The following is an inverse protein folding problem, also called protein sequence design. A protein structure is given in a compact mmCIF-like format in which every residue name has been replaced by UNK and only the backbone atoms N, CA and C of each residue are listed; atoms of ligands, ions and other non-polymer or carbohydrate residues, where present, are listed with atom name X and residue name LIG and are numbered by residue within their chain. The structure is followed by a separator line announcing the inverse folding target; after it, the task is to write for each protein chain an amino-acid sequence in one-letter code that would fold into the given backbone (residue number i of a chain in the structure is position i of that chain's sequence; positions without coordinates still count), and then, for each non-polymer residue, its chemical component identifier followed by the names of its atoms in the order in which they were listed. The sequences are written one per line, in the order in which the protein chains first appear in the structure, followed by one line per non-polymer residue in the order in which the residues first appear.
data_IF_169198147808
#
_entry.id   IF_169198147808
#
_cell.length_a   1.000
_cell.length_b   1.000
_cell.length_c   1.000
_cell.angle_alpha   90.00
_cell.angle_beta   90.00
_cell.angle_gamma   90.00
#
_symmetry.space_group_name_H-M   'P 1'
#
loop_
_entity.id
_entity.type
_entity.pdbx_description
1 polymer ?
#
# COMPACT_ATOMS: atom_id res chain seq x y z
N UNK A 1 21.67 24.21 -21.36
CA UNK A 1 20.14 24.26 -21.83
C UNK A 1 20.27 24.18 -23.45
N UNK A 2 19.86 23.06 -23.58
CA UNK A 2 19.18 22.51 -24.71
C UNK A 2 17.42 21.84 -24.75
N UNK A 3 16.45 22.60 -25.88
CA UNK A 3 15.20 22.26 -25.27
C UNK A 3 15.23 20.70 -26.33
N UNK A 4 14.91 19.58 -25.17
CA UNK A 4 14.20 18.21 -26.03
C UNK A 4 13.29 17.86 -26.79
N UNK A 5 13.38 18.31 -28.01
CA UNK A 5 12.89 18.06 -28.77
C UNK A 5 12.91 16.41 -29.31
N UNK A 6 12.22 15.56 -29.20
CA UNK A 6 12.25 14.23 -29.13
C UNK A 6 11.37 13.22 -28.81
N UNK A 7 10.22 13.47 -29.37
CA UNK A 7 8.96 12.26 -29.18
C UNK A 7 9.44 11.70 -30.20
N UNK A 8 9.93 10.29 -29.87
CA UNK A 8 9.50 9.69 -31.15
C UNK A 8 8.44 9.12 -31.43
N UNK A 9 7.81 9.14 -32.95
CA UNK A 9 6.49 8.34 -32.96
C UNK A 9 6.51 6.93 -32.78
N UNK A 10 5.62 6.48 -31.98
CA UNK A 10 5.32 5.22 -32.65
C UNK A 10 4.02 4.99 -33.27
N UNK A 11 4.07 4.55 -34.22
CA UNK A 11 2.50 4.45 -35.32
C UNK A 11 2.06 3.05 -34.89
N UNK A 12 1.02 3.50 -34.00
CA UNK A 12 0.11 2.10 -33.83
C UNK A 12 -0.60 2.22 -32.66
N UNK A 13 -1.79 3.57 -33.21
CA UNK A 13 -3.50 3.87 -32.57
C UNK A 13 -3.19 3.98 -31.18
N UNK A 14 -2.26 4.25 -30.37
CA UNK A 14 -2.44 5.08 -29.15
C UNK A 14 -2.24 6.64 -29.43
N UNK A 15 -2.83 7.49 -28.48
CA UNK A 15 -2.41 8.76 -28.19
C UNK A 15 -2.00 8.77 -27.48
N UNK A 16 -0.58 9.64 -27.38
CA UNK A 16 0.36 10.01 -26.39
C UNK A 16 -0.03 10.04 -25.05
N UNK A 17 -0.35 9.06 -24.38
CA UNK A 17 -0.71 9.74 -22.44
C UNK A 17 -0.52 10.54 -22.02
N UNK A 18 0.56 11.45 -22.76
CA UNK A 18 1.44 13.15 -22.55
C UNK A 18 0.18 14.15 -22.75
N UNK A 19 -0.79 13.90 -23.43
CA UNK A 19 -1.40 15.18 -23.75
C UNK A 19 -2.38 15.50 -22.05
N UNK A 20 -2.68 14.96 -21.53
CA UNK A 20 -3.55 15.16 -20.27
C UNK A 20 -2.72 15.59 -19.13
N UNK A 21 -1.02 15.72 -18.96
CA UNK A 21 -1.08 16.33 -17.53
C UNK A 21 -0.57 17.49 -17.66
N UNK A 22 -1.20 18.78 -18.42
CA UNK A 22 -1.19 19.79 -18.25
C UNK A 22 -2.14 20.36 -16.92
N UNK A 23 -1.07 19.90 -15.93
CA UNK A 23 -2.26 20.52 -14.86
C UNK A 23 -1.47 20.19 -12.89
N UNK A 24 -0.58 19.17 -12.94
CA UNK A 24 0.33 18.80 -11.78
C UNK A 24 1.47 19.71 -12.03
N UNK A 25 1.87 20.40 -10.65
CA UNK A 25 2.83 20.86 -9.95
C UNK A 25 4.07 20.12 -8.90
N UNK A 26 5.34 20.10 -10.02
CA UNK A 26 6.29 19.11 -9.86
C UNK A 26 6.49 19.92 -8.11
N UNK A 27 6.50 19.54 -7.37
CA UNK A 27 6.36 20.04 -6.11
C UNK A 27 7.32 19.21 -4.69
N UNK A 28 7.15 18.03 -5.00
CA UNK A 28 7.21 16.98 -4.19
C UNK A 28 9.04 16.81 -4.25
N UNK A 29 9.25 16.52 -3.11
CA UNK A 29 11.02 15.98 -2.79
C UNK A 29 11.18 14.69 -2.49
N UNK A 30 12.32 14.57 -2.50
CA UNK A 30 13.17 13.45 -2.04
C UNK A 30 12.63 12.80 -0.86
N UNK A 31 12.79 13.57 0.45
CA UNK A 31 12.40 13.51 1.55
C UNK A 31 10.28 13.28 1.40
N UNK A 32 9.81 14.32 0.69
CA UNK A 32 8.36 13.57 0.86
C UNK A 32 7.98 12.15 0.36
N UNK A 33 8.74 11.71 -1.28
CA UNK A 33 8.72 10.74 -1.39
C UNK A 33 8.89 9.33 -0.66
N UNK A 34 9.98 9.59 0.68
CA UNK A 34 10.22 8.99 1.31
C UNK A 34 9.65 8.82 2.48
N UNK A 35 8.82 9.38 2.73
CA UNK A 35 7.45 9.80 4.11
C UNK A 35 6.52 8.94 3.48
N UNK A 36 6.12 9.05 2.20
CA UNK A 36 4.82 8.43 1.81
C UNK A 36 5.04 7.00 1.43
N UNK A 37 6.20 6.75 1.04
CA UNK A 37 6.82 5.37 1.27
C UNK A 37 6.77 4.72 2.46
N UNK A 38 7.91 5.37 3.53
CA UNK A 38 7.49 4.91 4.99
C UNK A 38 5.86 5.03 5.43
N UNK A 39 5.45 6.28 5.54
CA UNK A 39 4.03 6.44 6.28
C UNK A 39 2.88 5.46 5.11
N UNK A 40 2.86 5.04 3.98
CA UNK A 40 2.32 4.08 3.27
C UNK A 40 2.15 2.67 4.13
N UNK A 41 3.36 2.17 4.13
CA UNK A 41 3.33 1.10 4.65
C UNK A 41 3.55 1.02 5.88
N UNK A 42 3.92 1.73 7.07
CA UNK A 42 3.86 1.85 8.54
C UNK A 42 2.33 2.27 8.59
N UNK A 43 1.25 1.45 8.81
CA UNK A 43 -0.25 1.29 9.04
C UNK A 43 -0.17 0.82 10.57
N UNK A 44 -1.54 0.28 10.31
CA UNK A 44 -2.35 -0.87 11.44
C UNK A 44 -1.27 -1.98 11.47
N UNK A 45 -0.81 -2.71 10.55
CA UNK A 45 -0.60 -3.81 10.35
C UNK A 45 0.55 -4.07 11.47
N UNK A 46 1.56 -3.23 11.99
CA UNK A 46 2.89 -4.08 12.52
C UNK A 46 2.34 -3.89 13.88
N UNK A 47 1.42 -3.34 14.28
CA UNK A 47 0.50 -3.58 15.38
C UNK A 47 -0.49 -4.18 15.95
N UNK A 48 -1.50 -4.82 14.73
CA UNK A 48 -2.11 -5.70 14.92
C UNK A 48 -1.98 -7.41 14.11
N UNK A 49 -1.40 -7.11 13.19
CA UNK A 49 -0.69 -8.39 12.43
C UNK A 49 0.33 -9.71 13.46
N UNK A 50 1.21 -9.11 14.32
CA UNK A 50 2.07 -9.90 15.08
C UNK A 50 1.53 -10.64 16.09
N UNK A 51 0.24 -10.46 16.48
CA UNK A 51 -0.78 -11.64 17.42
C UNK A 51 -1.07 -12.53 16.16
N UNK A 52 -1.56 -12.66 15.21
CA UNK A 52 -2.34 -13.49 14.31
C UNK A 52 -1.06 -14.37 13.52
N UNK A 53 0.37 -13.36 13.57
CA UNK A 53 1.03 -14.19 13.00
C UNK A 53 1.83 -15.00 14.04
N UNK A 54 2.06 -14.35 15.06
CA UNK A 54 2.48 -15.60 16.31
C UNK A 54 1.59 -16.54 16.42
N UNK A 55 0.18 -16.65 16.49
CA UNK A 55 -0.82 -17.98 16.47
C UNK A 55 -0.41 -18.84 15.44
N UNK A 56 -0.42 -18.33 13.75
CA UNK A 56 -0.49 -19.04 12.76
C UNK A 56 1.07 -19.93 12.44
N UNK A 57 2.10 -19.00 12.99
CA UNK A 57 3.40 -19.57 12.99
C UNK A 57 3.99 -20.52 14.25
N UNK A 58 3.72 -19.65 15.45
CA UNK A 58 4.05 -20.42 16.97
C UNK A 58 5.12 -20.32 17.16
N UNK A 59 6.22 -20.30 16.40
CA UNK A 59 7.78 -20.24 16.50
C UNK A 59 8.42 -19.09 16.63
N UNK A 60 9.03 -18.88 17.68
CA UNK A 60 10.09 -17.68 17.69
C UNK A 60 10.81 -17.32 15.93
N UNK A 61 11.20 -17.90 15.74
CA UNK A 61 12.28 -18.29 14.48
C UNK A 61 11.63 -18.20 13.20
N UNK A 62 10.55 -18.59 13.50
CA UNK A 62 9.44 -19.15 12.09
C UNK A 62 8.89 -17.40 11.73
N UNK A 63 8.56 -16.74 13.25
CA UNK A 63 8.21 -15.26 13.40
C UNK A 63 9.36 -14.40 12.92
N UNK A 64 10.12 -14.56 13.19
CA UNK A 64 12.07 -13.30 12.71
C UNK A 64 12.05 -13.94 11.23
N UNK A 65 11.76 -15.09 10.64
CA UNK A 65 12.20 -15.62 9.38
C UNK A 65 10.91 -14.97 8.18
N UNK A 66 9.88 -14.80 8.56
CA UNK A 66 8.18 -14.45 7.76
C UNK A 66 8.40 -12.97 7.79
N UNK A 67 9.02 -11.93 8.93
CA UNK A 67 9.23 -10.72 8.82
C UNK A 67 10.42 -9.79 7.93
N UNK A 68 11.52 -11.29 8.00
CA UNK A 68 12.90 -11.22 7.32
C UNK A 68 11.96 -11.01 5.93
N UNK A 69 11.62 -12.55 5.14
CA UNK A 69 10.95 -12.40 4.51
C UNK A 69 10.27 -11.72 3.65
N UNK A 70 9.41 -11.07 4.18
CA UNK A 70 8.07 -9.80 4.19
C UNK A 70 9.20 -8.77 3.40
N UNK A 71 10.28 -8.43 4.21
CA UNK A 71 11.40 -7.33 4.28
C UNK A 71 11.97 -7.41 2.68
N UNK A 72 12.50 -8.57 2.38
CA UNK A 72 13.16 -9.12 0.96
C UNK A 72 12.38 -8.91 0.21
N UNK A 73 11.07 -9.53 0.35
CA UNK A 73 10.52 -9.36 -1.03
C UNK A 73 10.28 -7.77 -1.38
N UNK A 74 9.78 -7.12 0.08
CA UNK A 74 9.11 -5.76 -0.28
C UNK A 74 10.42 -4.72 -1.33
N UNK A 75 12.09 -5.16 -0.39
CA UNK A 75 12.96 -4.09 -0.81
C UNK A 75 13.11 -4.93 -2.53
N UNK A 76 12.66 -6.59 -2.92
CA UNK A 76 12.82 -6.92 -4.43
C UNK A 76 11.65 -6.13 -5.52
N UNK A 77 11.00 -5.74 -4.58
CA UNK A 77 9.47 -4.72 -5.38
C UNK A 77 9.97 -3.58 -5.89
N UNK A 78 10.10 -3.19 -4.18
CA UNK A 78 10.96 -1.46 -4.68
C UNK A 78 11.87 -1.70 -5.57
N UNK A 79 12.94 -2.04 -5.57
CA UNK A 79 13.99 -2.00 -6.55
C UNK A 79 13.34 -2.50 -7.60
N UNK A 80 12.39 -3.82 -8.51
CA UNK A 80 11.90 -3.67 -9.55
C UNK A 80 11.15 -2.43 -9.95
N UNK A 81 9.95 -1.81 -9.01
CA UNK A 81 9.04 -0.85 -9.63
C UNK A 81 10.14 0.27 -9.59
N UNK A 82 11.24 0.61 -9.07
CA UNK A 82 12.01 1.66 -9.59
C UNK A 82 12.39 1.75 -10.53
N UNK A 83 12.66 0.72 -11.45
CA UNK A 83 13.02 0.89 -13.01
C UNK A 83 11.74 1.33 -14.07
N UNK A 84 10.68 0.99 -13.27
CA UNK A 84 9.39 1.30 -14.05
C UNK A 84 8.77 2.58 -14.05
N UNK A 85 9.24 3.44 -12.47
CA UNK A 85 8.82 4.61 -12.38
C UNK A 85 9.89 5.61 -12.61
N UNK A 86 10.90 5.12 -12.87
CA UNK A 86 12.16 6.39 -13.50
C UNK A 86 11.83 6.09 -14.99
N UNK A 87 11.54 5.00 -15.77
CA UNK A 87 11.13 4.64 -17.18
C UNK A 87 10.04 5.55 -17.57
N UNK A 88 8.73 5.71 -16.88
CA UNK A 88 7.58 6.30 -16.77
C UNK A 88 6.99 6.48 -15.77
N UNK A 89 7.29 7.92 -15.49
CA UNK A 89 7.47 8.88 -14.41
C UNK A 89 6.19 10.08 -14.38
N UNK A 90 4.85 9.12 -15.04
CA UNK A 90 3.58 9.88 -15.35
C UNK A 90 2.42 9.19 -13.89
N UNK A 91 1.95 9.84 -13.87
CA UNK A 91 0.59 9.78 -12.70
C UNK A 91 -0.11 8.62 -13.13
N UNK A 92 -0.65 8.37 -11.71
CA UNK A 92 -1.08 6.78 -12.12
C UNK A 92 -0.08 5.30 -11.99
N UNK A 93 1.29 5.34 -11.27
CA UNK A 93 2.29 4.26 -11.25
C UNK A 93 1.90 3.33 -11.98
N UNK A 94 1.97 2.10 -10.83
CA UNK A 94 1.55 0.54 -11.88
C UNK A 94 0.33 0.85 -13.17
N UNK A 95 -0.54 1.65 -12.85
CA UNK A 95 -2.01 1.55 -14.06
C UNK A 95 -1.00 1.82 -15.29
N UNK A 96 0.14 3.07 -15.42
CA UNK A 96 0.92 3.20 -16.61
C UNK A 96 1.91 2.05 -16.70
N UNK A 97 2.18 1.62 -15.78
CA UNK A 97 3.19 0.14 -16.67
C UNK A 97 2.54 -1.48 -16.95
N UNK A 98 1.68 -1.31 -16.62
CA UNK A 98 -0.04 -2.02 -16.44
C UNK A 98 -0.37 -2.12 -18.13
N UNK A 99 -0.70 -0.92 -18.49
CA UNK A 99 -0.85 -0.48 -19.60
C UNK A 99 -0.34 -0.07 -21.05
N UNK A 100 0.89 0.23 -20.46
CA UNK A 100 2.32 0.27 -21.55
C UNK A 100 2.96 -1.43 -21.70
N UNK A 101 3.00 -2.25 -20.51
CA UNK A 101 3.17 -3.34 -20.98
C UNK A 101 2.44 -4.29 -21.49
N UNK A 102 1.37 -4.61 -21.16
CA UNK A 102 -0.38 -5.49 -21.35
C UNK A 102 -1.27 -4.94 -21.86
N UNK A 103 -1.25 -3.35 -22.39
CA UNK A 103 -2.43 -2.95 -22.91
C UNK A 103 -3.79 -2.48 -21.63
N UNK A 104 -4.48 -1.39 -22.54
CA UNK A 104 -5.37 -0.94 -21.83
C UNK A 104 -6.56 -1.63 -20.94
N UNK A 105 -6.65 -3.08 -21.67
CA UNK A 105 -7.40 -3.41 -20.50
C UNK A 105 -6.64 -4.51 -19.45
N UNK A 106 -5.43 -4.48 -19.24
CA UNK A 106 -5.25 -4.86 -18.14
C UNK A 106 -4.96 -3.54 -16.90
N UNK A 107 -3.97 -2.61 -17.39
CA UNK A 107 -4.37 -1.27 -17.13
C UNK A 107 -5.70 -0.73 -15.98
N UNK A 108 -6.58 -1.38 -17.16
CA UNK A 108 -8.12 -1.21 -16.45
C UNK A 108 -8.92 -1.78 -15.51
N UNK A 109 -7.74 -3.04 -15.50
CA UNK A 109 -8.61 -4.31 -14.42
C UNK A 109 -7.71 -4.00 -13.14
N UNK A 110 -6.61 -3.50 -13.52
CA UNK A 110 -5.82 -3.00 -11.89
C UNK A 110 -6.22 -1.65 -11.46
N UNK A 111 -7.06 -0.57 -12.19
CA UNK A 111 -7.42 0.26 -12.07
C UNK A 111 -9.06 0.18 -10.99
N UNK A 112 -9.69 -0.56 -11.96
CA UNK A 112 -11.31 -0.99 -11.37
C UNK A 112 -10.92 -1.63 -9.97
N UNK A 113 -10.12 -3.03 -9.73
CA UNK A 113 -9.54 -2.99 -8.61
C UNK A 113 -9.27 -2.70 -7.64
N UNK A 114 -8.23 -1.28 -7.98
CA UNK A 114 -7.64 -0.15 -6.92
C UNK A 114 -8.75 0.67 -6.44
N UNK A 115 -9.50 1.18 -7.15
CA UNK A 115 -10.80 1.68 -7.01
C UNK A 115 -11.67 1.07 -6.21
N UNK A 116 -12.61 0.16 -6.52
CA UNK A 116 -13.53 -0.42 -6.22
C UNK A 116 -13.17 -1.80 -4.79
N UNK A 117 -12.38 -2.08 -4.58
CA UNK A 117 -11.48 -3.60 -3.74
C UNK A 117 -10.59 -2.58 -3.01
N UNK A 118 -9.35 -2.65 -3.53
CA UNK A 118 -8.01 -2.45 -2.86
C UNK A 118 -7.92 -1.25 -2.11
N UNK A 119 -7.93 -0.43 -2.95
CA UNK A 119 -7.87 1.17 -1.93
C UNK A 119 -9.03 1.45 -1.08
N UNK A 120 -9.94 1.08 -2.06
CA UNK A 120 -11.09 1.98 -1.21
C UNK A 120 -11.63 1.04 0.48
N UNK A 121 -11.43 -0.31 -0.07
CA UNK A 121 -11.24 -1.17 1.25
C UNK A 121 -10.25 -0.77 2.24
N UNK A 122 -8.73 -0.42 1.59
CA UNK A 122 -7.76 -0.46 2.22
C UNK A 122 -7.82 0.92 3.55
N UNK A 123 -8.54 1.75 3.22
CA UNK A 123 -9.05 2.93 3.51
C UNK A 123 -9.99 2.72 4.38
N UNK A 124 -10.97 2.13 3.64
CA UNK A 124 -12.45 1.12 4.82
C UNK A 124 -11.54 1.17 6.25
N UNK A 125 -10.74 -0.19 5.94
CA UNK A 125 -10.27 -0.97 7.13
C UNK A 125 -9.43 -0.06 8.11
N UNK A 126 -8.50 0.79 7.69
CA UNK A 126 -7.87 2.01 8.17
C UNK A 126 -8.86 2.93 9.58
N UNK A 127 -9.94 3.38 7.94
CA UNK A 127 -10.87 4.40 8.99
C UNK A 127 -11.48 3.44 10.48
N UNK A 128 -11.75 2.01 9.96
CA UNK A 128 -12.45 1.39 11.41
C UNK A 128 -11.44 0.93 12.24
N UNK A 129 -10.29 0.66 11.82
CA UNK A 129 -8.70 0.54 12.82
C UNK A 129 -8.99 2.10 13.30
N UNK A 130 -8.39 2.86 12.90
CA UNK A 130 -8.45 4.57 13.84
C UNK A 130 -10.01 4.79 14.59
N UNK A 131 -11.12 4.57 14.22
CA UNK A 131 -12.36 4.35 15.38
C UNK A 131 -12.23 3.54 16.31
N UNK A 132 -11.89 2.10 16.27
CA UNK A 132 -11.19 1.06 17.43
C UNK A 132 -10.77 1.55 18.34
N UNK A 133 -9.39 2.60 18.03
CA UNK A 133 -8.34 2.56 18.56
C UNK A 133 -8.88 4.46 19.50
N UNK A 134 -9.77 5.33 18.66
CA UNK A 134 -10.01 6.00 19.47
C UNK A 134 -11.22 5.80 20.18
N UNK A 135 -11.83 4.78 20.30
CA UNK A 135 -12.80 3.94 21.24
C UNK A 135 -12.19 3.21 21.98
N UNK A 136 -10.94 3.46 22.57
CA UNK A 136 -9.85 2.70 23.61
C UNK A 136 -9.64 4.31 24.78
N UNK A 137 -10.21 5.44 24.12
CA UNK A 137 -10.09 6.95 25.00
C UNK A 137 -11.27 7.27 25.22
N UNK A 138 -12.53 7.08 24.29
CA UNK A 138 -13.35 7.75 24.57
C UNK A 138 -14.89 6.28 24.41
N UNK A 139 -15.55 5.70 24.66
CA UNK A 139 -15.98 4.84 24.89
C UNK A 139 -17.40 4.99 23.55
N UNK A 140 -17.11 3.96 22.15
CA UNK A 140 -17.91 4.35 20.88
C UNK A 140 -19.21 3.10 20.90
N UNK A 141 -19.52 3.37 21.29
CA UNK A 141 -21.34 2.55 20.76
C UNK A 141 -20.88 2.27 18.44
N UNK A 142 -21.27 1.14 18.37
CA UNK A 142 -21.08 0.61 16.93
C UNK A 142 -21.37 1.72 16.04
N UNK A 143 -22.67 2.42 16.29
CA UNK A 143 -22.99 3.81 15.20
C UNK A 143 -21.88 5.43 15.24
N UNK A 144 -21.55 5.04 16.55
CA UNK A 144 -20.61 6.59 16.87
C UNK A 144 -19.43 5.87 16.40
N UNK A 145 -19.23 4.62 16.23
CA UNK A 145 -17.53 4.40 15.90
C UNK A 145 -17.23 3.98 14.20
N UNK A 146 -18.47 3.88 14.06
CA UNK A 146 -18.59 4.48 11.96
C UNK A 146 -18.93 5.67 11.69
N UNK A 147 -19.31 6.32 12.01
CA UNK A 147 -19.74 7.76 12.06
C UNK A 147 -18.32 8.37 11.94
N UNK A 148 -17.50 8.05 13.29
CA UNK A 148 -15.98 8.28 13.36
C UNK A 148 -14.94 8.30 12.57
N UNK A 149 -15.26 7.24 11.68
CA UNK A 149 -14.23 6.39 10.60
C UNK A 149 -14.92 6.93 9.20
N UNK A 150 -16.19 7.34 9.24
CA UNK A 150 -16.47 8.09 7.83
C UNK A 150 -16.16 9.69 8.22
N UNK A 151 -16.09 10.08 9.44
CA UNK A 151 -15.85 11.55 9.65
C UNK A 151 -14.53 11.81 8.99
N UNK A 152 -13.52 10.61 9.60
CA UNK A 152 -12.03 10.50 9.38
C UNK A 152 -11.59 10.51 8.12
N UNK A 153 -12.36 9.95 7.30
CA UNK A 153 -12.31 9.59 5.28
C UNK A 153 -12.39 11.53 4.92
N UNK A 154 -13.30 12.07 5.23
CA UNK A 154 -13.97 13.21 5.00
C UNK A 154 -13.15 14.47 5.19
N UNK A 155 -12.84 14.29 6.31
CA UNK A 155 -11.85 15.09 7.15
C UNK A 155 -10.37 15.05 6.37
N UNK A 156 -10.01 14.16 6.02
CA UNK A 156 -8.50 13.75 5.40
C UNK A 156 -8.93 14.12 3.38
N UNK A 157 -10.42 14.07 3.33
CA UNK A 157 -10.53 14.29 1.79
C UNK A 157 -10.09 15.89 1.25
N UNK A 158 -10.95 16.84 2.75
CA UNK A 158 -10.88 17.81 2.39
C UNK A 158 -8.99 18.23 2.22
N UNK A 159 -8.66 18.13 3.52
CA UNK A 159 -7.10 18.49 3.59
C UNK A 159 -6.34 17.85 2.01
N UNK A 160 -6.23 16.84 1.89
CA UNK A 160 -5.92 16.76 0.00
C UNK A 160 -6.43 17.19 -0.82
N UNK A 161 -7.64 17.76 -0.62
CA UNK A 161 -8.54 18.47 -2.20
C UNK A 161 -7.78 19.77 -1.90
N UNK A 162 -6.81 20.25 -0.93
CA UNK A 162 -6.49 21.62 -0.45
C UNK A 162 -5.06 22.01 -1.41
N UNK A 163 -4.64 20.95 -1.56
CA UNK A 163 -3.13 20.68 -2.56
C UNK A 163 -2.17 19.97 -2.33
N UNK A 164 -1.52 19.40 -3.06
CA UNK A 164 -0.32 18.19 -2.72
C UNK A 164 0.73 18.41 -1.86
N UNK A 165 0.88 20.03 -1.79
CA UNK A 165 1.68 20.49 -0.47
C UNK A 165 1.41 19.88 0.89
N UNK A 166 0.06 20.36 1.25
CA UNK A 166 -0.51 20.18 2.33
C UNK A 166 -0.57 18.58 2.55
N UNK A 167 -1.41 18.15 1.42
CA UNK A 167 -1.09 16.18 1.91
C UNK A 167 0.14 15.76 2.10
N UNK A 168 1.14 16.15 1.64
CA UNK A 168 2.70 15.96 1.76
C UNK A 168 2.98 16.32 3.09
N UNK A 169 2.84 17.75 3.62
CA UNK A 169 3.37 17.99 4.81
C UNK A 169 2.56 17.21 5.96
N UNK A 170 1.14 16.97 6.36
CA UNK A 170 0.15 16.27 7.02
C UNK A 170 1.12 14.95 6.60
N UNK A 171 1.68 13.93 5.64
CA UNK A 171 1.50 13.13 5.51
C UNK A 171 3.21 12.55 6.40
N UNK A 172 4.05 14.09 6.36
CA UNK A 172 5.56 13.89 6.85
C UNK A 172 5.49 14.13 8.53
N UNK A 173 4.33 14.98 8.85
CA UNK A 173 4.11 15.20 10.26
C UNK A 173 3.46 13.91 11.02
N UNK A 174 2.82 13.08 10.20
CA UNK A 174 2.35 12.15 11.00
C UNK A 174 3.08 10.49 10.87
N UNK A 175 3.86 10.78 9.68
CA UNK A 175 4.83 9.35 9.38
C UNK A 175 6.33 10.05 10.76
N UNK A 176 6.65 10.80 10.95
CA UNK A 176 7.42 10.66 11.62
C UNK A 176 6.70 10.69 13.34
N UNK A 177 5.77 11.16 13.46
CA UNK A 177 5.03 11.31 15.35
C UNK A 177 4.82 9.23 14.45
N UNK A 178 4.77 8.79 14.01
CA UNK A 178 4.17 7.11 14.11
C UNK A 178 5.63 6.77 14.43
N UNK A 179 6.79 7.38 13.66
CA UNK A 179 8.35 6.47 13.79
C UNK A 179 8.62 6.73 15.65
N UNK A 180 8.20 7.81 15.45
CA UNK A 180 8.91 8.26 17.46
C UNK A 180 7.65 7.19 18.40
N UNK A 181 6.62 7.02 18.05
CA UNK A 181 5.59 5.64 17.83
C UNK A 181 6.51 4.12 18.56
N UNK A 182 6.87 3.95 17.59
CA UNK A 182 7.61 2.84 17.17
C UNK A 182 8.73 2.77 17.77
N UNK A 183 9.92 3.71 17.33
CA UNK A 183 10.93 4.11 18.26
C UNK A 183 11.39 3.88 19.81
N UNK A 184 9.75 4.71 20.57
CA UNK A 184 9.37 4.39 21.86
C UNK A 184 8.97 2.89 22.35
N UNK A 185 8.34 1.98 21.45
CA UNK A 185 8.18 1.36 21.70
C UNK A 185 9.30 -0.27 21.71
N UNK A 186 10.39 -0.03 20.71
CA UNK A 186 11.36 -0.45 20.75
C UNK A 186 11.96 -0.46 21.59
N UNK A 187 12.14 1.07 21.90
CA UNK A 187 12.84 1.39 22.95
C UNK A 187 12.99 1.05 24.70
N UNK A 188 11.25 1.29 25.00
CA UNK A 188 10.75 0.24 25.99
C UNK A 188 10.96 -1.52 25.65
N UNK A 189 11.06 -1.88 24.68
CA UNK A 189 11.46 -3.14 24.40
C UNK A 189 12.78 -3.63 24.94
N UNK A 190 13.51 -3.00 24.36
CA UNK A 190 15.32 -3.35 24.72
C UNK A 190 15.65 -2.73 25.76
N UNK A 191 14.78 -2.23 26.51
CA UNK A 191 15.45 -1.63 27.98
C UNK A 191 15.09 -1.70 29.13
N UNK A 192 13.96 -2.47 28.68
CA UNK A 192 13.23 -3.31 29.75
C UNK A 192 12.19 -4.66 29.59
N UNK A 193 12.65 -4.96 28.30
CA UNK A 193 12.26 -6.21 28.24
C UNK A 193 13.20 -7.35 28.21
N UNK A 194 13.25 -8.63 28.45
CA UNK A 194 14.24 -9.78 28.27
C UNK A 194 14.40 -10.64 27.50
N UNK A 195 15.41 -10.86 26.96
CA UNK A 195 15.62 -11.27 25.78
C UNK A 195 15.37 -13.56 26.13
N UNK A 196 15.15 -13.57 27.58
CA UNK A 196 14.90 -14.47 28.29
C UNK A 196 13.27 -14.89 28.07
N UNK A 197 12.18 -13.79 27.75
CA UNK A 197 11.22 -13.79 27.78
C UNK A 197 10.69 -14.85 26.81
N UNK A 198 11.18 -15.07 25.32
CA UNK A 198 10.97 -15.96 24.71
C UNK A 198 12.22 -16.35 24.02
N UNK A 199 11.85 -18.06 24.26
CA UNK A 199 12.78 -19.43 24.16
C UNK A 199 13.16 -19.33 22.48
N UNK A 200 14.05 -18.48 22.18
CA UNK A 200 14.17 -18.62 20.79
C UNK A 200 15.42 -19.89 20.05
N UNK A 201 15.26 -21.24 20.86
CA UNK A 201 15.37 -22.59 20.44
C UNK A 201 14.89 -22.66 19.27
N UNK A 202 15.80 -23.26 18.38
CA UNK A 202 15.18 -24.16 16.82
C UNK A 202 14.44 -25.38 17.16
N UNK A 203 13.18 -24.57 17.90
CA UNK A 203 12.07 -25.72 17.56
C UNK A 203 11.26 -25.54 15.98
N UNK A 204 11.01 -26.66 15.24
CA UNK A 204 10.24 -26.70 14.32
C UNK A 204 9.15 -27.20 14.85
N UNK A 205 9.04 -27.86 15.73
CA UNK A 205 7.81 -28.43 16.27
C UNK A 205 6.34 -27.87 16.51
N UNK A 206 6.63 -26.79 16.63
CA UNK A 206 5.59 -25.51 16.60
C UNK A 206 5.22 -25.49 16.04
N UNK A 207 4.70 -25.93 14.37
CA UNK A 207 3.79 -25.99 13.31
C UNK A 207 3.33 -27.03 12.78
N UNK A 208 2.00 -27.65 13.60
CA UNK A 208 1.57 -28.80 12.95
C UNK A 208 0.93 -29.16 12.08
N UNK A 209 0.20 -28.09 11.39
CA UNK A 209 0.32 -28.47 10.19
C UNK A 209 1.62 -28.20 8.78
N UNK A 210 3.17 -28.40 9.52
CA UNK A 210 4.16 -27.99 8.47
C UNK A 210 4.60 -26.87 8.52
N UNK A 211 5.66 -26.82 8.12
CA UNK A 211 6.34 -25.41 8.10
C UNK A 211 5.90 -24.29 6.94
N UNK A 212 5.32 -25.00 5.56
CA UNK A 212 5.53 -24.22 4.73
C UNK A 212 4.16 -23.74 4.54
N UNK A 213 3.21 -24.22 5.52
CA UNK A 213 2.34 -23.93 5.99
C UNK A 213 1.48 -22.79 6.53
N UNK A 214 2.58 -22.88 7.75
CA UNK A 214 3.10 -21.77 8.83
C UNK A 214 3.27 -20.62 8.12
N UNK A 215 4.32 -20.76 7.20
CA UNK A 215 4.82 -19.68 6.58
C UNK A 215 3.80 -18.70 5.60
N UNK A 216 3.25 -19.85 5.10
CA UNK A 216 2.01 -19.48 4.01
C UNK A 216 0.63 -18.57 4.68
N UNK A 217 0.89 -18.90 5.98
CA UNK A 217 -0.46 -18.18 6.81
C UNK A 217 0.33 -16.93 7.23
N UNK A 218 1.38 -17.14 8.26
CA UNK A 218 1.91 -15.94 8.25
C UNK A 218 1.96 -14.43 7.35
N UNK A 219 2.66 -15.06 6.49
CA UNK A 219 3.08 -13.76 5.38
C UNK A 219 1.76 -13.23 4.44
N UNK A 220 0.56 -13.78 4.80
CA UNK A 220 -0.64 -12.81 4.95
C UNK A 220 -0.43 -11.95 5.77
N UNK A 221 -0.23 -11.68 7.07
CA UNK A 221 -0.19 -10.35 7.83
C UNK A 221 1.10 -9.91 7.65
N UNK A 222 1.76 -10.51 6.87
CA UNK A 222 3.27 -10.08 7.09
C UNK A 222 3.30 -8.79 5.73
N UNK A 223 2.43 -9.50 4.75
CA UNK A 223 2.57 -8.75 3.39
C UNK A 223 1.64 -7.93 3.30
N UNK A 224 0.55 -8.17 3.94
CA UNK A 224 0.03 -6.33 4.50
C UNK A 224 0.47 -5.51 5.15
N UNK A 225 1.56 -5.58 6.12
CA UNK A 225 1.74 -4.57 6.71
C UNK A 225 3.18 -4.20 5.72
N UNK A 226 3.67 -4.84 5.47
CA UNK A 226 4.71 -4.12 4.29
C UNK A 226 4.09 -3.46 3.16
N UNK A 227 2.71 -3.56 3.03
CA UNK A 227 1.96 -3.08 1.89
C UNK A 227 2.15 -1.39 1.84
N UNK A 228 1.67 -0.69 0.77
CA UNK A 228 1.84 0.76 1.27
C UNK A 228 2.78 1.65 0.14
N UNK A 229 4.57 1.07 0.31
CA UNK A 229 5.32 1.58 -0.46
C UNK A 229 5.34 2.00 -2.09
N UNK A 230 4.49 1.32 -2.53
CA UNK A 230 4.03 1.30 -3.81
C UNK A 230 3.19 3.07 -4.20
N UNK A 231 2.85 3.52 -2.89
CA UNK A 231 2.13 4.60 -2.85
C UNK A 231 2.75 5.92 -3.79
N UNK A 232 4.14 6.06 -3.75
CA UNK A 232 5.31 6.58 -3.84
C UNK A 232 5.47 7.02 -5.31
N UNK A 233 4.82 5.23 -6.08
CA UNK A 233 5.06 5.47 -7.58
C UNK A 233 3.58 6.51 -8.25
N UNK A 234 2.00 6.32 -7.44
CA UNK A 234 0.96 7.13 -7.84
C UNK A 234 1.35 8.53 -8.19
N UNK A 235 1.89 9.22 -7.47
CA UNK A 235 2.03 10.99 -7.74
C UNK A 235 3.22 11.37 -8.33
N UNK A 236 4.07 10.33 -9.57
CA UNK A 236 5.44 10.37 -10.09
C UNK A 236 5.35 11.87 -10.91
N UNK A 237 3.85 12.38 -11.52
CA UNK A 237 4.24 13.52 -11.84
C UNK A 237 4.30 14.76 -11.72
N UNK A 238 4.10 14.43 -9.59
CA UNK A 238 4.10 16.02 -9.56
C UNK A 238 5.47 16.03 -8.47
N UNK A 239 6.78 14.97 -8.86
CA UNK A 239 8.06 15.13 -8.06
C UNK A 239 8.99 15.40 -8.78
N UNK A 240 9.82 16.87 -8.50
CA UNK A 240 10.23 17.42 -8.88
C UNK A 240 12.08 16.28 -10.11
N UNK A 241 12.64 15.35 -9.41
CA UNK A 241 12.75 14.74 -10.34
C UNK A 241 12.75 13.13 -9.99
N UNK A 242 11.61 12.46 -10.77
CA UNK A 242 11.18 11.56 -10.76
C UNK A 242 12.54 10.57 -10.87
N UNK A 243 12.89 10.68 -11.64
CA UNK A 243 14.15 9.78 -12.36
C UNK A 243 15.14 9.03 -11.19
N UNK A 244 15.27 10.01 -10.41
CA UNK A 244 16.32 10.12 -9.37
C UNK A 244 15.34 9.97 -8.26
N UNK A 245 14.41 10.47 -7.60
CA UNK A 245 13.64 10.36 -6.54
C UNK A 245 12.97 9.10 -6.21
N UNK A 246 11.98 8.99 -6.99
CA UNK A 246 11.64 7.70 -7.04
C UNK A 246 12.12 6.14 -6.47
N UNK A 247 13.23 6.00 -7.26
CA UNK A 247 14.54 4.98 -6.71
C UNK A 247 14.66 4.97 -5.40
N UNK A 248 15.64 6.25 -5.50
CA UNK A 248 15.73 6.34 -3.95
C UNK A 248 14.70 6.57 -2.94
N UNK A 249 13.61 6.85 -3.00
CA UNK A 249 12.65 7.15 -1.56
C UNK A 249 11.83 5.95 -1.46
N UNK A 250 11.79 4.63 -2.86
CA UNK A 250 11.71 3.43 -2.36
C UNK A 250 11.96 2.41 -1.93
N UNK A 251 13.77 2.75 -2.16
CA UNK A 251 14.41 1.92 -1.26
C UNK A 251 14.57 2.23 -0.07
N UNK A 252 14.77 3.52 0.17
CA UNK A 252 15.01 4.23 1.54
C UNK A 252 14.06 3.79 2.74
N UNK A 253 13.07 3.67 1.64
CA UNK A 253 11.34 3.25 2.50
C UNK A 253 11.25 2.23 2.54
N UNK A 254 11.52 1.12 1.92
CA UNK A 254 11.63 -0.39 2.48
C UNK A 254 12.73 -0.62 3.03
N UNK A 255 13.67 0.05 3.09
CA UNK A 255 15.43 -0.59 3.99
C UNK A 255 14.51 -0.09 5.21
N UNK A 256 14.12 1.36 5.47
CA UNK A 256 13.81 1.76 6.86
C UNK A 256 12.77 0.94 7.32
N UNK A 257 11.93 0.70 6.57
CA UNK A 257 9.92 -0.46 7.31
C UNK A 257 10.71 -1.54 7.70
N UNK A 258 11.57 -2.10 6.74
CA UNK A 258 12.03 -3.43 7.09
C UNK A 258 12.61 -3.28 8.71
N UNK A 259 13.61 -2.67 8.67
CA UNK A 259 14.54 -2.60 9.72
C UNK A 259 13.21 -1.80 10.93
N UNK A 260 12.35 -1.04 11.06
CA UNK A 260 11.51 -0.91 12.35
C UNK A 260 10.87 -2.25 12.42
N UNK A 261 10.57 -2.98 11.67
CA UNK A 261 9.24 -4.01 11.59
C UNK A 261 10.06 -4.91 12.16
N UNK A 262 11.12 -5.49 11.64
CA UNK A 262 12.68 -6.15 12.58
C UNK A 262 12.77 -5.66 14.06
N UNK A 263 12.77 -4.42 14.18
CA UNK A 263 13.41 -3.86 15.90
C UNK A 263 11.84 -4.08 16.75
N UNK A 264 10.95 -4.03 16.52
CA UNK A 264 9.34 -3.63 16.95
C UNK A 264 8.84 -5.24 16.85
N UNK A 265 9.27 -6.29 16.42
CA UNK A 265 9.28 -7.89 16.43
C UNK A 265 10.00 -7.88 17.70
N UNK A 266 11.39 -7.82 17.29
CA UNK A 266 12.40 -8.13 18.62
C UNK A 266 11.59 -7.21 20.05
N UNK A 267 11.49 -6.00 19.73
CA UNK A 267 10.75 -5.98 20.86
C UNK A 267 9.45 -6.87 21.74
N UNK A 268 8.83 -6.44 20.75
CA UNK A 268 7.35 -7.41 21.04
C UNK A 268 7.75 -9.27 21.84
N UNK A 269 8.65 -9.65 21.30
CA UNK A 269 9.15 -10.84 21.94
C UNK A 269 10.13 -10.52 23.23
N UNK A 270 11.06 -9.60 23.48
CA UNK A 270 11.30 -9.67 24.80
C UNK A 270 10.19 -8.45 25.56
N UNK A 271 9.12 -8.82 25.18
CA UNK A 271 8.29 -7.99 26.62
C UNK A 271 7.52 -8.85 26.28
N UNK A 272 6.92 -10.22 25.70
CA UNK A 272 5.52 -11.30 25.41
C UNK A 272 6.33 -12.34 24.66
N UNK A 273 6.05 -13.20 25.52
CA UNK A 273 6.16 -14.73 25.01
C UNK A 273 5.17 -15.04 23.70
N UNK A 274 5.76 -15.87 22.50
CA UNK A 274 4.65 -15.73 21.89
C UNK A 274 3.41 -16.63 21.66
N UNK A 275 2.72 -16.93 22.79
CA UNK A 275 1.83 -17.88 23.43
C UNK A 275 1.18 -16.42 24.05
N UNK A 276 1.61 -15.29 24.36
CA UNK A 276 1.09 -14.35 25.05
C UNK A 276 0.92 -13.29 23.83
N UNK A 277 1.63 -13.22 22.98
CA UNK A 277 1.23 -12.50 21.66
C UNK A 277 0.25 -13.35 20.67
N UNK A 278 0.33 -14.18 20.61
CA UNK A 278 -1.13 -14.92 19.83
C UNK A 278 -2.38 -14.81 20.52
N UNK A 279 -2.14 -14.80 21.74
CA UNK A 279 -3.97 -14.42 22.90
C UNK A 279 -4.07 -13.37 22.60
N UNK A 280 -3.31 -12.36 22.41
CA UNK A 280 -3.14 -10.85 23.03
C UNK A 280 -3.88 -10.22 21.65
N UNK A 281 -5.43 -9.76 22.02
CA UNK A 281 -6.18 -8.72 20.97
C UNK A 281 -5.53 -7.27 20.85
N UNK A 282 -4.75 -6.78 21.20
CA UNK A 282 -3.91 -6.10 21.20
C UNK A 282 -2.52 -5.99 21.42
N UNK A 283 -1.72 -6.54 20.73
CA UNK A 283 -0.43 -6.81 21.27
C UNK A 283 0.93 -5.67 21.64
N UNK A 284 0.59 -4.75 21.33
CA UNK A 284 1.73 -3.43 21.06
C UNK A 284 1.32 -2.85 22.16
N UNK A 285 0.07 -3.16 22.67
CA UNK A 285 -0.70 -2.20 23.72
C UNK A 285 -0.31 -3.02 25.60
N UNK A 286 -0.41 -4.25 24.91
CA UNK A 286 -0.45 -4.89 26.51
C UNK A 286 1.02 -5.38 26.87
N UNK A 287 1.85 -5.64 25.29
CA UNK A 287 3.65 -5.37 25.89
C UNK A 287 3.52 -4.25 26.66
N UNK A 288 3.37 -3.09 25.97
CA UNK A 288 4.03 -1.74 26.75
C UNK A 288 3.40 -1.63 28.14
N UNK A 289 1.65 -2.09 28.24
CA UNK A 289 1.36 -2.21 29.85
C UNK A 289 2.33 -3.09 30.63
N UNK A 290 2.63 -4.48 30.36
CA UNK A 290 3.23 -4.94 31.13
C UNK A 290 4.50 -4.52 31.70
N UNK A 291 4.96 -3.37 31.31
CA UNK A 291 6.06 -2.77 31.69
C UNK A 291 6.37 -1.53 32.14
N UNK A 292 5.20 -0.53 31.65
CA UNK A 292 4.98 0.87 31.72
C UNK A 292 3.39 0.90 32.82
N UNK A 293 2.91 0.21 32.96
CA UNK A 293 1.25 -0.14 33.50
C UNK A 293 0.61 0.82 32.23
N UNK A 294 -0.74 1.22 32.72
CA UNK A 294 -1.69 2.06 31.88
C UNK A 294 -1.48 2.71 30.94
N UNK A 295 -0.78 3.75 31.55
CA UNK A 295 0.02 4.82 30.68
C UNK A 295 0.39 4.38 29.72
N UNK A 296 1.63 3.43 29.54
CA UNK A 296 1.97 2.94 28.09
C UNK A 296 0.97 2.39 27.59
N UNK A 297 0.48 1.64 28.02
CA UNK A 297 -1.38 1.31 27.14
C UNK A 297 -1.88 2.54 26.19
N UNK A 298 -1.74 3.27 27.10
CA UNK A 298 -2.61 4.44 26.70
C UNK A 298 -1.58 5.54 25.53
N UNK A 299 -0.19 5.34 25.72
CA UNK A 299 0.28 6.23 24.63
C UNK A 299 0.76 4.95 23.69
N UNK A 300 0.53 3.93 23.78
CA UNK A 300 0.63 3.21 22.15
C UNK A 300 -0.51 3.18 21.80
N UNK A 301 -1.61 2.97 22.54
CA UNK A 301 -3.18 3.21 21.60
C UNK A 301 -3.24 4.70 20.38
N UNK A 302 -2.26 5.72 21.65
CA UNK A 302 -2.32 7.30 20.56
C UNK A 302 -1.46 6.80 19.31
N UNK A 303 -0.18 6.20 19.58
CA UNK A 303 0.63 5.91 18.31
C UNK A 303 -0.48 5.52 17.17
N UNK A 304 -0.94 4.20 17.37
CA UNK A 304 -1.86 3.71 16.36
C UNK A 304 -2.74 4.12 16.00
N UNK A 305 -3.33 5.09 16.84
CA UNK A 305 -4.59 6.22 16.03
C UNK A 305 -3.69 7.08 14.67
N UNK A 306 -2.81 7.65 15.71
CA UNK A 306 -2.06 8.67 14.77
C UNK A 306 -1.54 8.01 13.43
N UNK A 307 -0.91 6.84 13.62
CA UNK A 307 -0.48 5.92 12.14
C UNK A 307 -1.37 5.83 11.49
N UNK A 308 -2.61 5.45 11.87
CA UNK A 308 -3.66 5.07 11.22
C UNK A 308 -4.52 6.53 10.43
N UNK A 309 -4.50 6.69 11.25
CA UNK A 309 -5.08 8.62 10.49
C UNK A 309 -3.78 8.82 9.23
N UNK A 310 -2.60 8.88 9.41
CA UNK A 310 -1.79 8.90 8.86
C UNK A 310 -1.49 8.39 7.63
N UNK A 311 -1.96 6.79 7.42
CA UNK A 311 -2.12 6.25 6.13
C UNK A 311 -3.28 6.80 5.21
N UNK A 312 -4.51 6.75 6.18
CA UNK A 312 -5.72 7.50 5.48
C UNK A 312 -5.70 8.18 4.36
N UNK A 313 -4.76 9.61 5.02
CA UNK A 313 -3.95 10.99 4.64
C UNK A 313 -3.24 10.48 3.12
N UNK A 314 -2.52 9.43 3.35
CA UNK A 314 -1.36 9.24 2.08
C UNK A 314 -2.39 8.59 1.11
N UNK A 315 -2.86 7.71 1.46
CA UNK A 315 -4.05 6.64 0.32
C UNK A 315 -5.26 7.25 0.05
N UNK A 316 -5.42 8.55 0.41
CA UNK A 316 -6.50 9.39 0.27
C UNK A 316 -5.40 10.65 -0.49
N UNK A 317 -4.16 11.04 -0.61
CA UNK A 317 -3.56 11.40 -1.48
C UNK A 317 -3.39 11.22 -2.80
N UNK A 318 -2.44 10.13 -2.63
CA UNK A 318 -1.68 8.97 -3.42
C UNK A 318 -2.80 8.52 -4.88
N UNK A 319 -3.47 7.81 -4.50
CA UNK A 319 -4.26 7.15 -4.94
C UNK A 319 -5.45 7.24 -6.45
N UNK A 320 -6.18 8.41 -6.47
CA UNK A 320 -6.57 9.31 -6.94
C UNK A 320 -5.65 9.75 -8.46
N UNK A 321 -4.30 9.19 -8.13
CA UNK A 321 -3.80 9.59 -9.60
C UNK A 321 -4.21 8.86 -10.50
N UNK A 322 -4.03 7.63 -9.93
CA UNK A 322 -4.67 6.06 -11.03
C UNK A 322 -5.98 6.12 -11.13
N UNK A 323 -6.91 6.67 -11.06
CA UNK A 323 -8.09 7.12 -11.49
C UNK A 323 -8.19 7.98 -12.20
N UNK A 324 -7.60 9.24 -11.99
CA UNK A 324 -6.87 10.29 -13.18
C UNK A 324 -6.63 9.43 -14.14
N UNK A 325 -5.64 8.98 -14.26
CA UNK A 325 -4.81 8.45 -15.19
C UNK A 325 -6.31 7.66 -16.59
N UNK A 326 -6.67 6.82 -16.00
CA UNK A 326 -8.17 5.85 -16.13
C UNK A 326 -8.83 6.70 -16.87
N UNK A 327 -9.17 7.69 -16.60
CA UNK A 327 -10.42 9.04 -16.71
C UNK A 327 -9.84 10.48 -17.93
N UNK A 328 -8.35 10.04 -17.84
CA UNK A 328 -7.31 10.79 -19.05
C UNK A 328 -7.69 9.74 -20.28
N UNK A 329 -7.04 8.58 -20.08
CA UNK A 329 -6.99 7.64 -21.24
C UNK A 329 -8.61 7.02 -21.33
N UNK A 330 -9.48 7.66 -20.83
CA UNK A 330 -11.27 7.57 -21.25
C UNK A 330 -11.29 6.37 -21.19
N UNK A 331 -11.15 5.81 -20.09
CA UNK A 331 -11.80 4.64 -19.24
C UNK A 331 -12.24 4.71 -18.09
N UNK A 332 -12.80 6.35 -17.72
CA UNK A 332 -13.33 6.36 -16.08
C UNK A 332 -14.01 7.27 -16.25
N UNK A 333 -14.96 7.63 -15.78
CA UNK A 333 -15.61 9.15 -15.64
C UNK A 333 -15.00 10.27 -16.15
N UNK A 334 -15.19 11.22 -17.17
CA UNK A 334 -14.57 12.27 -17.33
C UNK A 334 -13.90 13.08 -16.26
N UNK A 335 -14.95 13.30 -15.68
CA UNK A 335 -14.77 14.40 -14.48
C UNK A 335 -13.63 14.06 -13.32
N UNK A 336 -13.10 12.64 -13.40
CA UNK A 336 -12.43 12.22 -12.66
C UNK A 336 -10.88 12.63 -13.25
N UNK A 337 -10.83 13.07 -14.20
CA UNK A 337 -9.33 13.55 -14.99
C UNK A 337 -9.65 14.88 -14.81
N UNK A 338 -10.29 15.90 -14.00
CA UNK A 338 -10.13 17.55 -13.79
C UNK A 338 -9.70 17.61 -12.57
N UNK A 339 -8.37 18.70 -12.96
CA UNK A 339 -7.62 18.89 -12.03
C UNK A 339 -8.44 20.28 -11.49
N UNK A 340 -8.40 20.19 -9.84
CA UNK A 340 -8.82 21.60 -9.36
C UNK A 340 -8.23 22.91 -9.66
N UNK A 341 -8.93 24.09 -10.25
CA UNK A 341 -7.97 25.15 -10.68
C UNK A 341 -7.04 25.76 -9.97
N UNK A 342 -7.36 26.02 -8.41
CA UNK A 342 -6.75 26.84 -7.55
C UNK A 342 -6.02 25.71 -6.43
N UNK A 343 -6.52 24.23 -6.45
CA UNK A 343 -5.62 23.55 -5.78
C UNK A 343 -4.24 22.52 -6.70
N UNK A 344 -4.84 22.41 -7.69
CA UNK A 344 -4.07 21.64 -8.51
C UNK A 344 -4.31 20.32 -8.56
N UNK A 345 -5.21 19.71 -7.70
CA UNK A 345 -5.51 18.62 -7.33
C UNK A 345 -6.49 18.07 -8.14
N UNK A 346 -6.26 16.48 -7.96
CA UNK A 346 -8.23 15.94 -8.45
C UNK A 346 -9.03 15.57 -8.02
N UNK A 347 -9.69 16.94 -7.51
CA UNK A 347 -10.55 16.67 -5.98
C UNK A 347 -12.12 16.17 -6.09
N UNK A 348 -12.45 15.49 -7.82
CA UNK A 348 -13.28 14.65 -7.55
C UNK A 348 -12.98 13.58 -7.81
N UNK A 349 -11.95 12.91 -8.13
CA UNK A 349 -11.32 11.73 -8.12
C UNK A 349 -10.85 11.24 -6.45
N UNK A 350 -10.44 12.55 -5.61
CA UNK A 350 -10.36 12.68 -4.20
C UNK A 350 -11.75 12.10 -3.65
N UNK A 351 -12.35 12.97 -3.85
CA UNK A 351 -13.84 12.65 -3.19
C UNK A 351 -14.69 11.22 -3.53
N UNK A 352 -14.30 10.63 -4.84
CA UNK A 352 -15.32 9.91 -5.18
C UNK A 352 -14.84 8.66 -4.36
N UNK A 353 -13.40 8.22 -4.51
CA UNK A 353 -13.21 6.96 -3.30
C UNK A 353 -13.28 7.36 -2.02
N UNK A 354 -13.69 8.71 -1.44
CA UNK A 354 -13.53 8.47 -0.12
C UNK A 354 -15.56 8.30 0.36
N UNK A 355 -15.78 8.58 -0.37
CA UNK A 355 -17.53 8.66 -0.62
C UNK A 355 -17.62 7.25 -0.83
N UNK A 356 -16.58 5.81 -1.97
CA UNK A 356 -16.74 4.65 -1.98
C UNK A 356 -16.56 4.10 -0.67
N UNK A 357 -15.48 4.53 -0.27
CA UNK A 357 -14.46 4.24 1.07
C UNK A 357 -16.22 4.03 2.16
N UNK A 358 -16.28 5.29 2.12
CA UNK A 358 -17.62 5.15 3.40
C UNK A 358 -18.49 4.42 2.91
N UNK A 359 -19.12 4.05 1.47
CA UNK A 359 -20.05 3.19 1.63
C UNK A 359 -19.57 1.55 1.90
N UNK A 360 -18.28 1.35 1.90
CA UNK A 360 -17.85 -0.11 2.24
C UNK A 360 -17.75 -0.78 4.15
N UNK A 361 -17.41 1.06 4.41
CA UNK A 361 -17.69 1.37 6.04
C UNK A 361 -19.01 0.77 6.35
N UNK A 362 -19.96 1.45 5.84
CA UNK A 362 -21.20 1.12 6.42
C UNK A 362 -21.54 -0.56 5.88
N UNK A 363 -21.57 -0.89 5.06
CA UNK A 363 -21.67 -2.29 4.78
C UNK A 363 -21.05 -3.64 5.22
N UNK A 364 -19.57 -3.44 5.07
CA UNK A 364 -18.69 -4.60 5.35
C UNK A 364 -18.19 -4.54 6.92
N UNK A 365 -18.16 -3.39 7.55
CA UNK A 365 -18.13 -2.32 8.91
C UNK A 365 -17.07 -3.40 10.04
N UNK A 366 -16.10 -4.43 9.56
CA UNK A 366 -14.90 -5.01 10.16
C UNK A 366 -13.30 -4.86 9.33
N UNK A 367 -12.67 -4.74 10.02
CA UNK A 367 -11.09 -4.22 9.57
C UNK A 367 -10.46 -5.75 8.67
N UNK A 368 -11.33 -7.03 9.58
CA UNK A 368 -10.59 -8.35 9.09
C UNK A 368 -11.19 -8.69 7.97
N UNK A 369 -12.77 -8.52 7.48
CA UNK A 369 -13.18 -8.58 6.25
C UNK A 369 -12.81 -7.73 4.68
N UNK A 370 -12.64 -6.45 5.57
CA UNK A 370 -11.68 -5.91 4.47
C UNK A 370 -10.84 -6.16 3.48
N UNK A 371 -9.97 -6.53 4.68
CA UNK A 371 -8.33 -6.80 4.38
C UNK A 371 -8.14 -7.82 3.24
N UNK A 372 -8.33 -9.00 4.16
CA UNK A 372 -8.68 -10.43 3.02
C UNK A 372 -8.84 -10.22 1.71
N UNK A 373 -9.87 -9.80 1.01
CA UNK A 373 -10.00 -9.26 -0.75
C UNK A 373 -8.74 -8.34 -0.81
N UNK A 374 -8.31 -7.21 -0.15
CA UNK A 374 -7.65 -6.33 -0.70
C UNK A 374 -5.91 -6.94 -0.72
N UNK A 375 -5.76 -8.13 -0.39
CA UNK A 375 -4.50 -8.18 -0.10
C UNK A 375 -4.39 -9.46 -1.24
N UNK A 376 -5.24 -10.46 -1.47
CA UNK A 376 -5.01 -11.21 -2.80
C UNK A 376 -5.30 -10.68 -4.15
N UNK A 377 -6.09 -9.11 -4.06
CA UNK A 377 -6.45 -8.79 -5.64
C UNK A 377 -4.85 -7.61 -5.79
N UNK A 378 -4.60 -7.05 -4.85
CA UNK A 378 -3.29 -6.80 -4.80
C UNK A 378 -1.92 -7.34 -5.68
N UNK A 379 -1.88 -8.46 -4.77
CA UNK A 379 -0.90 -9.34 -4.87
C UNK A 379 -0.71 -10.11 -6.39
N UNK A 380 -1.77 -9.61 -7.19
CA UNK A 380 -2.10 -10.21 -8.75
C UNK A 380 -1.19 -9.52 -9.12
N UNK A 381 -2.06 -8.13 -9.21
CA UNK A 381 -1.79 -6.99 -10.02
C UNK A 381 0.06 -6.62 -9.58
N UNK A 382 0.90 -6.82 -8.27
CA UNK A 382 2.29 -6.76 -8.01
C UNK A 382 2.79 -7.80 -8.93
N UNK A 383 2.87 -9.13 -9.00
CA UNK A 383 3.09 -9.86 -9.79
C UNK A 383 3.35 -9.28 -11.08
N UNK A 384 2.33 -9.08 -12.15
CA UNK A 384 1.79 -8.53 -13.13
C UNK A 384 2.74 -6.95 -13.15
N UNK A 385 3.15 -6.05 -12.22
CA UNK A 385 3.92 -5.00 -12.42
C UNK A 385 5.45 -5.58 -12.35
N UNK A 386 5.84 -6.15 -11.65
CA UNK A 386 6.76 -6.61 -11.20
C UNK A 386 7.35 -7.38 -12.42
N UNK A 387 6.38 -8.40 -13.48
CA UNK A 387 6.75 -8.85 -14.95
C UNK A 387 6.97 -7.62 -15.53
N UNK A 388 6.02 -6.55 -15.70
CA UNK A 388 6.00 -5.75 -16.74
C UNK A 388 7.41 -4.82 -16.94
N UNK A 389 8.57 -4.88 -16.06
CA UNK A 389 9.85 -4.50 -16.27
C UNK A 389 10.69 -5.38 -17.23
N UNK A 390 10.48 -6.39 -17.25
CA UNK A 390 11.16 -7.63 -18.00
C UNK A 390 10.30 -7.38 -19.29
N UNK A 391 8.92 -7.13 -19.80
CA UNK A 391 8.16 -7.54 -21.17
C UNK A 391 8.74 -5.63 -21.18
N UNK A 392 8.40 -4.32 -20.36
CA UNK A 392 9.10 -3.11 -20.92
C UNK A 392 10.33 -2.83 -21.69
N UNK A 393 11.60 -3.83 -21.16
CA UNK A 393 12.96 -3.78 -21.48
C UNK A 393 12.76 -4.62 -23.18
N UNK A 394 12.24 -5.46 -22.99
CA UNK A 394 11.78 -6.13 -24.56
C UNK A 394 11.20 -5.44 -25.93
N UNK A 395 9.77 -4.72 -25.22
CA UNK A 395 8.86 -3.84 -25.87
C UNK A 395 9.47 -2.30 -25.97
N UNK A 396 10.47 -1.95 -25.02
CA UNK A 396 10.89 -0.53 -25.54
C UNK A 396 13.04 -0.64 -24.93
N UNK A 397 13.57 -1.10 -26.10
CA UNK A 397 15.39 -1.44 -25.89
C UNK A 397 15.63 -0.24 -25.10
N UNK A 398 15.53 0.19 -26.35
CA UNK A 398 16.21 1.81 -27.03
C UNK A 398 16.02 2.97 -25.79
N UNK A 399 14.60 2.85 -25.11
CA UNK A 399 14.49 3.56 -24.38
C UNK A 399 15.33 3.98 -23.02
N UNK A 400 15.50 5.30 -22.80
CA UNK A 400 16.72 5.49 -22.02
C UNK A 400 15.91 5.43 -20.46
N UNK A 401 16.99 4.34 -19.64
CA UNK A 401 16.62 3.53 -18.52
C UNK A 401 17.54 4.29 -17.27
N UNK A 402 17.23 5.55 -16.74
CA UNK A 402 17.95 6.63 -15.61
C UNK A 402 18.32 5.36 -14.71
N UNK A 403 17.46 4.47 -14.20
CA UNK A 403 17.76 3.75 -13.06
C UNK A 403 17.91 2.28 -13.83
N UNK A 404 18.29 1.59 -13.34
CA UNK A 404 18.12 -0.21 -13.44
C UNK A 404 18.37 -0.87 -12.21
N UNK A 405 17.65 -1.94 -12.26
CA UNK A 405 17.23 -2.71 -10.84
C UNK A 405 19.20 -3.52 -11.04
N UNK A 406 18.68 -3.79 -9.72
CA UNK A 406 20.28 -4.30 -9.26
C UNK A 406 19.80 -5.74 -9.49
N UNK A 407 20.96 -6.67 -10.35
CA UNK A 407 20.66 -8.17 -9.99
C UNK A 407 19.39 -8.78 -11.52
N UNK A 408 19.06 -7.70 -12.22
CA UNK A 408 18.56 -8.39 -13.07
C UNK A 408 19.24 -9.12 -13.58
N UNK A 409 18.22 -10.56 -14.37
CA UNK A 409 16.75 -10.85 -13.98
C UNK A 409 15.99 -11.53 -12.61
N UNK A 410 17.05 -11.58 -11.77
CA UNK A 410 16.72 -12.51 -10.24
C UNK A 410 16.26 -11.50 -9.62
N UNK A 411 16.50 -10.58 -9.24
CA UNK A 411 15.58 -9.66 -8.66
C UNK A 411 14.01 -9.52 -8.83
N UNK A 412 13.52 -9.37 -10.37
CA UNK A 412 12.36 -9.32 -10.80
C UNK A 412 11.53 -10.53 -10.59
N UNK A 413 12.37 -11.58 -10.90
CA UNK A 413 11.87 -12.93 -10.85
C UNK A 413 11.63 -13.07 -9.53
N UNK A 414 12.65 -13.38 -8.75
CA UNK A 414 11.91 -13.82 -7.10
C UNK A 414 11.19 -12.64 -6.89
N UNK A 415 11.06 -11.71 -6.61
CA UNK A 415 9.49 -10.71 -6.39
C UNK A 415 8.17 -11.33 -7.21
N UNK A 416 8.24 -11.68 -8.70
CA UNK A 416 7.61 -12.11 -9.52
C UNK A 416 6.89 -13.71 -8.98
N UNK A 417 8.15 -14.55 -8.39
CA UNK A 417 7.46 -15.41 -8.41
C UNK A 417 6.87 -15.73 -6.70
N UNK A 418 7.76 -14.94 -5.79
CA UNK A 418 6.84 -14.97 -4.60
C UNK A 418 5.55 -14.06 -4.58
N UNK A 419 5.19 -13.44 -5.13
CA UNK A 419 4.13 -12.72 -5.74
C UNK A 419 2.97 -13.80 -6.08
N UNK A 420 3.23 -14.66 -7.11
CA UNK A 420 2.34 -15.76 -7.59
C UNK A 420 2.67 -16.74 -6.45
N UNK A 421 3.45 -17.26 -5.68
CA UNK A 421 3.60 -18.56 -5.11
C UNK A 421 2.22 -17.60 -3.87
N UNK A 422 2.02 -16.82 -3.21
CA UNK A 422 1.27 -16.12 -2.38
C UNK A 422 -0.11 -15.77 -3.13
N UNK A 423 -0.05 -15.65 -4.29
CA UNK A 423 -1.56 -15.51 -4.62
C UNK A 423 -2.49 -17.30 -4.78
N UNK A 424 -1.38 -18.14 -4.94
CA UNK A 424 -1.48 -19.56 -5.19
C UNK A 424 -2.06 -20.32 -3.91
N UNK A 425 -1.22 -19.79 -2.94
CA UNK A 425 -1.21 -20.03 -1.47
C UNK A 425 -2.74 -19.64 -0.97
N UNK A 426 -3.00 -18.47 -1.19
CA UNK A 426 -4.31 -17.52 -0.59
C UNK A 426 -5.30 -18.32 -1.14
N UNK A 427 -5.45 -18.34 -2.82
CA UNK A 427 -6.12 -19.03 -3.14
C UNK A 427 -6.74 -20.69 -2.86
N UNK A 428 -5.87 -21.43 -1.85
CA UNK A 428 -5.82 -22.35 -1.81
C UNK A 428 -5.94 -22.58 -0.17
N UNK A 429 -5.52 -21.73 0.52
CA UNK A 429 -6.16 -21.48 1.82
C UNK A 429 -7.39 -20.56 2.29
N UNK A 430 -7.59 -19.60 1.19
CA UNK A 430 -8.67 -18.94 1.37
C UNK A 430 -9.40 -18.80 0.54
N UNK A 431 -10.11 -19.87 -0.11
CA UNK A 431 -11.22 -19.86 -1.69
C UNK A 431 -12.15 -19.00 -1.95
N UNK A 432 -12.43 -18.95 -1.49
CA UNK A 432 -14.04 -18.25 -0.93
C UNK A 432 -13.71 -16.97 -1.31
N UNK A 433 -12.54 -16.12 -0.66
CA UNK A 433 -12.20 -14.86 -0.62
C UNK A 433 -11.18 -14.49 -1.85
N UNK A 434 -10.65 -15.58 -2.36
CA UNK A 434 -9.98 -15.24 -3.07
C UNK A 434 -11.32 -15.61 -4.72
N UNK A 435 -11.69 -16.14 -4.70
CA UNK A 435 -13.27 -16.49 -5.95
C UNK A 435 -13.63 -15.22 -5.84
N UNK A 436 -13.93 -14.52 -4.84
CA UNK A 436 -14.80 -13.33 -4.71
C UNK A 436 -14.00 -12.32 -5.42
N UNK A 437 -12.96 -12.23 -5.58
CA UNK A 437 -11.64 -11.07 -5.70
C UNK A 437 -11.37 -11.43 -7.21
N UNK A 438 -11.50 -12.69 -7.60
CA UNK A 438 -11.45 -13.14 -9.31
C UNK A 438 -12.89 -12.60 -9.83
N UNK A 439 -13.87 -12.98 -9.32
CA UNK A 439 -15.72 -12.08 -9.62
C UNK A 439 -15.64 -10.74 -9.63
N UNK A 440 -14.52 -10.15 -8.74
CA UNK A 440 -14.86 -8.43 -8.86
C UNK A 440 -14.20 -8.37 -10.25
N UNK A 441 -13.08 -8.59 -10.71
CA UNK A 441 -12.24 -8.22 -12.01
C UNK A 441 -12.75 -8.63 -12.80
N UNK A 442 -13.55 -9.85 -13.03
CA UNK A 442 -14.21 -10.51 -14.17
C UNK A 442 -15.06 -9.36 -14.23
N UNK A 443 -15.95 -8.66 -13.54
CA UNK A 443 -16.96 -7.92 -13.47
C UNK A 443 -16.27 -6.51 -14.10
N UNK A 444 -14.74 -6.26 -13.86
CA UNK A 444 -14.09 -5.03 -14.55
C UNK A 444 -13.72 -5.29 -16.19
N UNK A 445 -14.22 -6.98 -16.61
CA UNK A 445 -14.14 -6.88 -18.24
C UNK A 445 -15.09 -5.98 -19.51
N UNK A 446 -16.57 -6.31 -19.06
CA UNK A 446 -17.37 -5.67 -19.42
C UNK A 446 -17.37 -4.33 -19.74
N UNK A 447 -17.23 -3.83 -17.95
CA UNK A 447 -17.30 -2.26 -17.88
C UNK A 447 -16.14 -1.79 -18.33
N UNK A 448 -14.94 -2.45 -19.00
CA UNK A 448 -13.80 -1.83 -19.53
C UNK A 448 -14.24 -1.88 -21.31
N UNK A 449 -14.98 -2.82 -21.71
CA UNK A 449 -15.62 -2.65 -23.12
C UNK A 449 -16.90 -1.69 -23.17
N UNK A 450 -17.78 -1.82 -22.13
CA UNK A 450 -18.85 0.17 -22.40
C UNK A 450 -17.82 1.19 -22.37
N UNK A 451 -16.97 1.59 -21.39
CA UNK A 451 -16.06 2.77 -21.30
C UNK A 451 -15.26 3.04 -22.88
N UNK A 452 -14.46 1.76 -23.72
CA UNK A 452 -14.41 1.71 -24.46
C UNK A 452 -14.82 2.07 -25.80
N UNK A 453 -16.37 1.49 -25.84
CA UNK A 453 -17.16 2.25 -26.93
C UNK A 453 -17.65 3.53 -27.18
N UNK A 454 -18.18 3.60 -25.45
CA UNK A 454 -18.65 5.07 -25.53
C UNK A 454 -17.33 6.42 -26.12
N UNK A 455 -15.83 5.96 -25.17
CA UNK A 455 -15.19 6.90 -25.89
C UNK A 455 -14.22 7.08 -27.06
N UNK A 456 -14.80 6.14 -28.24
CA UNK A 456 -14.93 5.76 -29.42
C UNK A 456 -15.94 6.35 -30.30
N UNK A 457 -16.89 6.55 -29.67
CA UNK A 457 -18.11 7.29 -30.45
C UNK A 457 -18.19 8.40 -30.26
N UNK A 458 -17.96 8.91 -29.10
CA UNK A 458 -17.44 10.77 -28.92
C UNK A 458 -16.29 11.15 -29.59
N UNK A 459 -15.18 10.45 -30.10
CA UNK A 459 -14.41 10.90 -30.86
C UNK A 459 -14.22 10.88 -32.48
N UNK A 460 -15.54 10.28 -32.75
CA UNK A 460 -16.21 10.42 -34.31
C UNK A 460 -16.80 11.49 -34.62
N UNK A 461 -17.60 11.91 -33.75
CA UNK A 461 -18.51 13.15 -33.38
C UNK A 461 -18.10 14.92 -33.08
N UNK A 462 -16.96 14.44 -32.88
CA UNK A 462 -15.96 15.83 -32.95
C UNK A 462 -14.84 15.91 -33.67
#
# INVERSE_FOLDING_TARGET
MVPYAGAARYDGAHTPVGAGMAGFKRSLTLFDMTMIAIGGSIGSGIFLTPATIARDVGSPWLIVAVWVLGGLITLAGALTFSEAAALLPEAGGQYVYLTRAYGGLVGFLFGWAYFVVVNAGGLGALAVAFATYLGFFIPLGPAASRTVAIASLILLSGVNVMGVKAGAMFSNVFTALKLLGLAGLVGVGLALGSPRTTDFSLSLAAAPDGVWHALALGMVGVLWSYGGWQHATYASAEVKDPRRTLPLAMSLGAVAVTTVYLLANLAYMFLLTPAQMAASPRVAADAVRGVLGPAGGSLISLAILVSTFGVIGIYTLTAPRIYYAMAADGVFFRRVAEIHPRYGTPAFAILLQSLWAAVLVLFWGTFENLISYVVFTDWIFFALAGASVIVLRRKMPDAPRPYRVPGYPWVPLFFVGTSLWFVAMTLSSKPAQAWAGLGFLGLGIPVYYFWKRTSTQERHER
#
